data_IF_908482503968
#
_entry.id   IF_908482503968
#
_cell.length_a   1.000
_cell.length_b   1.000
_cell.length_c   1.000
_cell.angle_alpha   90.00
_cell.angle_beta   90.00
_cell.angle_gamma   90.00
#
_symmetry.space_group_name_H-M   'P 1'
#
loop_
_entity.id
_entity.type
_entity.pdbx_description
1 polymer ?
#
# COMPACT_ATOMS: atom_id res chain seq x y z
N UNK A 1 60.64 31.60 0.03
CA UNK A 1 59.55 32.51 0.31
C UNK A 1 58.10 31.82 -0.62
N UNK A 2 57.18 30.88 0.16
CA UNK A 2 56.23 30.62 -0.90
C UNK A 2 54.70 31.64 0.19
N UNK A 3 54.14 32.65 -0.67
CA UNK A 3 53.36 33.41 -0.37
C UNK A 3 51.75 32.88 -0.13
N UNK A 4 51.88 33.06 0.97
CA UNK A 4 50.48 32.33 1.60
C UNK A 4 48.88 32.75 1.30
N UNK A 5 49.75 33.70 0.48
CA UNK A 5 48.02 34.63 0.01
C UNK A 5 47.29 34.04 -0.92
N UNK A 6 48.35 33.55 -2.03
CA UNK A 6 47.81 32.79 -3.07
C UNK A 6 46.84 31.55 -3.15
N UNK A 7 47.19 30.24 -1.89
CA UNK A 7 46.83 29.60 -1.53
C UNK A 7 45.19 29.69 -1.23
N UNK A 8 45.30 30.72 -0.47
CA UNK A 8 43.40 30.89 0.39
C UNK A 8 42.72 31.49 -0.48
N UNK A 9 43.19 31.93 -1.95
CA UNK A 9 42.38 32.54 -3.00
C UNK A 9 41.59 30.98 -3.85
N UNK A 10 42.79 29.91 -4.06
CA UNK A 10 42.43 28.86 -4.94
C UNK A 10 41.28 28.24 -3.97
N UNK A 11 41.85 28.26 -2.35
CA UNK A 11 40.58 27.14 -1.92
C UNK A 11 39.38 27.73 -1.41
N UNK A 12 39.29 28.91 -1.40
CA UNK A 12 38.10 29.58 -1.41
C UNK A 12 37.18 29.68 -2.71
N UNK A 13 37.72 29.48 -4.03
CA UNK A 13 36.66 29.79 -5.07
C UNK A 13 36.40 28.20 -5.02
N UNK A 14 37.70 27.13 -4.91
CA UNK A 14 36.83 25.67 -4.84
C UNK A 14 35.55 25.07 -4.14
N UNK A 15 35.80 25.17 -3.05
CA UNK A 15 34.75 25.41 -1.91
C UNK A 15 33.53 26.62 -2.34
N UNK A 16 33.40 27.24 -2.95
CA UNK A 16 31.85 28.03 -3.19
C UNK A 16 32.08 27.20 -4.68
N UNK A 17 32.87 27.00 -5.76
CA UNK A 17 32.09 26.25 -7.08
C UNK A 17 31.67 24.75 -6.73
N UNK A 18 31.60 24.08 -5.41
CA UNK A 18 31.52 22.88 -4.97
C UNK A 18 30.01 22.76 -4.18
N UNK A 19 29.57 24.02 -3.64
CA UNK A 19 28.60 24.84 -2.45
C UNK A 19 27.51 24.53 -3.40
N UNK A 20 27.75 25.42 -4.84
CA UNK A 20 26.61 25.88 -5.68
C UNK A 20 26.44 25.06 -6.85
N UNK A 21 27.44 24.15 -6.92
CA UNK A 21 26.73 22.83 -7.64
C UNK A 21 26.51 21.81 -7.13
N UNK A 22 26.39 21.37 -5.75
CA UNK A 22 26.22 21.01 -4.51
C UNK A 22 24.26 21.48 -4.23
N UNK A 23 23.98 22.18 -4.69
CA UNK A 23 23.13 23.41 -4.10
C UNK A 23 22.28 23.21 -5.55
N UNK A 24 22.57 23.02 -6.76
CA UNK A 24 21.69 22.97 -7.72
C UNK A 24 21.10 21.44 -7.88
N UNK A 25 22.09 20.52 -7.76
CA UNK A 25 21.97 19.07 -7.37
C UNK A 25 20.66 18.58 -6.29
N UNK A 26 20.42 19.65 -4.82
CA UNK A 26 19.52 19.51 -3.95
C UNK A 26 17.87 19.85 -4.68
N UNK A 27 17.78 20.05 -5.85
CA UNK A 27 16.46 20.72 -6.32
C UNK A 27 15.85 19.72 -7.19
N UNK A 28 16.49 18.10 -7.51
CA UNK A 28 16.40 17.27 -8.62
C UNK A 28 15.72 16.08 -7.96
N UNK A 29 15.06 15.85 -7.05
CA UNK A 29 14.53 14.93 -7.03
C UNK A 29 12.85 14.93 -6.37
N UNK A 30 11.71 16.43 -6.76
CA UNK A 30 11.23 16.72 -5.62
C UNK A 30 9.91 15.90 -6.97
N UNK A 31 9.81 14.61 -7.00
CA UNK A 31 8.60 13.79 -7.09
C UNK A 31 7.64 13.94 -6.77
N UNK A 32 6.85 14.29 -6.93
CA UNK A 32 5.33 15.07 -6.06
C UNK A 32 4.39 13.43 -6.82
N UNK A 33 4.44 12.68 -5.50
CA UNK A 33 4.35 11.32 -5.20
C UNK A 33 3.06 10.99 -5.12
N UNK A 34 2.33 12.40 -5.16
CA UNK A 34 0.63 12.49 -4.95
C UNK A 34 -0.38 11.52 -6.37
N UNK A 35 0.44 11.77 -7.44
CA UNK A 35 -0.51 10.80 -8.78
C UNK A 35 -0.98 9.30 -8.47
N UNK A 36 0.12 8.47 -7.90
CA UNK A 36 0.07 7.47 -7.39
C UNK A 36 -1.45 7.22 -6.32
N UNK A 37 -1.90 8.38 -6.01
CA UNK A 37 -3.11 8.41 -4.91
C UNK A 37 -4.38 9.13 -5.64
N UNK A 38 -4.06 9.99 -6.77
CA UNK A 38 -5.17 10.70 -7.19
C UNK A 38 -5.62 10.29 -8.61
N UNK A 39 -6.46 10.52 -8.94
CA UNK A 39 -7.38 10.05 -10.52
C UNK A 39 -6.70 10.71 -11.49
N UNK A 40 -6.66 10.54 -12.44
CA UNK A 40 -5.86 11.20 -13.39
C UNK A 40 -7.35 12.09 -13.97
N UNK A 41 -6.74 13.10 -14.55
CA UNK A 41 -7.57 14.53 -15.24
C UNK A 41 -7.71 15.74 -14.28
N UNK A 42 -9.07 16.57 -14.37
CA UNK A 42 -9.11 17.27 -13.74
C UNK A 42 -10.61 17.11 -13.08
N UNK A 43 -11.14 18.10 -12.07
CA UNK A 43 -11.83 18.07 -11.64
C UNK A 43 -13.25 19.13 -11.38
N UNK A 44 -13.03 19.23 -13.03
CA UNK A 44 -14.15 20.00 -13.91
C UNK A 44 -15.88 19.84 -13.38
N UNK A 45 -15.92 18.44 -13.33
CA UNK A 45 -17.04 17.94 -13.13
C UNK A 45 -17.43 18.28 -12.09
N UNK A 46 -16.77 18.62 -11.06
CA UNK A 46 -17.58 19.09 -9.81
C UNK A 46 -17.97 20.37 -9.87
N UNK A 47 -17.74 21.27 -10.51
CA UNK A 47 -18.55 22.95 -10.52
C UNK A 47 -19.51 22.46 -11.75
N UNK A 48 -20.19 21.58 -11.81
CA UNK A 48 -21.34 21.35 -12.76
C UNK A 48 -22.70 22.09 -12.45
N UNK A 49 -23.19 22.63 -13.22
CA UNK A 49 -24.89 22.80 -12.70
C UNK A 49 -25.28 21.96 -12.17
N UNK A 50 -26.15 21.86 -11.15
CA UNK A 50 -27.22 21.89 -10.89
C UNK A 50 -28.07 20.92 -11.12
N UNK A 51 -28.74 19.81 -11.78
CA UNK A 51 -29.79 18.87 -12.54
C UNK A 51 -30.67 19.88 -11.95
N UNK A 52 -32.18 19.99 -13.21
CA UNK A 52 -33.34 20.91 -13.15
C UNK A 52 -34.53 19.88 -13.61
N UNK A 53 -35.16 20.15 -13.00
CA UNK A 53 -36.83 19.32 -13.82
C UNK A 53 -36.87 20.13 -15.12
N UNK A 54 -37.35 19.46 -15.88
CA UNK A 54 -38.00 20.09 -16.94
C UNK A 54 -39.38 20.58 -16.68
N UNK A 55 -39.79 21.97 -16.33
CA UNK A 55 -40.89 22.62 -16.70
C UNK A 55 -41.87 22.36 -17.53
N UNK A 56 -42.81 21.30 -17.76
CA UNK A 56 -43.78 21.19 -18.84
C UNK A 56 -45.40 21.82 -18.51
N UNK A 57 -45.38 22.64 -19.52
CA UNK A 57 -46.70 23.75 -19.80
C UNK A 57 -48.43 22.57 -19.86
N UNK A 58 -49.14 23.49 -19.50
CA UNK A 58 -50.71 22.63 -19.65
C UNK A 58 -50.65 22.16 -20.74
N UNK A 59 -51.27 21.79 -21.21
CA UNK A 59 -51.66 20.95 -22.63
C UNK A 59 -50.67 20.30 -23.67
N UNK A 60 -49.39 19.95 -22.82
CA UNK A 60 -48.06 19.48 -23.66
C UNK A 60 -48.22 17.78 -22.85
N UNK A 61 -47.95 16.79 -23.72
CA UNK A 61 -47.54 15.49 -22.96
C UNK A 61 -45.99 15.21 -23.35
N UNK A 62 -45.10 14.56 -22.51
CA UNK A 62 -43.91 14.74 -22.29
C UNK A 62 -43.71 12.77 -22.22
N UNK A 63 -43.06 12.49 -23.03
CA UNK A 63 -42.69 10.86 -23.01
C UNK A 63 -42.44 10.34 -21.59
N UNK A 64 -42.17 8.99 -21.06
CA UNK A 64 -42.45 8.74 -19.95
C UNK A 64 -41.19 8.94 -19.89
N UNK A 65 -40.16 9.15 -18.91
CA UNK A 65 -38.95 9.15 -17.91
C UNK A 65 -38.39 7.43 -18.06
N UNK A 66 -36.98 7.46 -18.75
CA UNK A 66 -36.33 6.23 -18.95
C UNK A 66 -35.52 6.49 -17.64
N UNK A 67 -35.60 5.09 -16.89
CA UNK A 67 -34.50 4.73 -15.70
C UNK A 67 -33.53 4.37 -16.06
N UNK A 68 -32.72 4.60 -17.03
CA UNK A 68 -31.25 4.36 -17.63
C UNK A 68 -30.58 5.46 -16.91
N UNK A 69 -31.00 6.56 -16.84
CA UNK A 69 -30.27 7.77 -16.62
C UNK A 69 -30.65 8.48 -15.64
N UNK A 70 -31.65 8.34 -14.52
CA UNK A 70 -31.78 8.29 -13.10
C UNK A 70 -30.57 8.54 -12.54
N UNK A 71 -30.52 9.29 -11.48
CA UNK A 71 -29.38 9.57 -10.93
C UNK A 71 -29.63 9.65 -9.65
N UNK A 72 -29.52 8.51 -8.48
CA UNK A 72 -30.28 8.53 -7.25
C UNK A 72 -29.13 9.87 -6.49
N UNK A 73 -29.90 10.95 -5.83
CA UNK A 73 -29.40 11.76 -5.03
C UNK A 73 -28.62 11.03 -3.52
N UNK A 74 -27.57 11.13 -3.56
CA UNK A 74 -26.84 10.33 -1.96
C UNK A 74 -26.22 11.09 -1.83
N UNK A 75 -26.79 11.79 -0.58
CA UNK A 75 -25.55 12.82 0.43
C UNK A 75 -24.24 11.84 0.58
N UNK A 76 -23.01 12.00 0.02
CA UNK A 76 -22.02 11.89 0.80
C UNK A 76 -21.35 12.59 1.63
N UNK A 77 -21.92 12.30 3.15
CA UNK A 77 -21.80 12.94 4.30
C UNK A 77 -19.47 12.85 4.37
N UNK A 78 -18.85 13.44 4.50
CA UNK A 78 -17.78 13.09 4.78
C UNK A 78 -16.59 12.44 3.93
N UNK A 79 -17.44 12.27 2.18
CA UNK A 79 -16.55 11.62 1.55
C UNK A 79 -15.67 12.30 0.69
N UNK A 80 -13.98 11.96 0.70
CA UNK A 80 -13.36 13.18 -0.34
C UNK A 80 -14.27 13.05 -1.72
N UNK A 81 -13.60 13.70 -2.37
CA UNK A 81 -13.96 14.47 -3.88
C UNK A 81 -12.56 14.34 -4.69
N UNK A 82 -12.85 14.27 -6.22
CA UNK A 82 -11.75 14.77 -6.91
C UNK A 82 -10.41 14.31 -6.34
N UNK A 83 -9.37 14.82 -6.64
CA UNK A 83 -7.85 14.34 -6.46
C UNK A 83 -8.37 14.27 -5.02
N UNK A 84 -8.44 14.33 -3.95
CA UNK A 84 -8.76 13.92 -2.49
C UNK A 84 -9.24 12.83 -2.39
N UNK A 85 -10.01 12.05 -3.48
CA UNK A 85 -10.01 10.67 -2.95
C UNK A 85 -8.46 9.60 -3.23
N UNK A 86 -8.22 9.03 -2.66
CA UNK A 86 -7.52 8.01 -2.69
C UNK A 86 -7.32 6.67 -3.51
N UNK A 87 -7.57 6.99 -4.62
CA UNK A 87 -7.70 5.61 -5.60
C UNK A 87 -6.30 4.36 -5.28
N UNK A 88 -5.85 4.45 -4.69
CA UNK A 88 -4.65 3.45 -4.22
C UNK A 88 -5.35 2.15 -3.86
N UNK A 89 -4.75 0.88 -4.22
CA UNK A 89 -5.98 -0.73 -4.52
C UNK A 89 -5.93 -0.83 -2.90
N UNK A 90 -7.14 -1.31 -2.12
CA UNK A 90 -7.25 -1.46 -1.21
C UNK A 90 -6.63 -2.97 -0.78
N UNK A 91 -5.75 -2.46 0.06
CA UNK A 91 -5.06 -3.96 0.77
C UNK A 91 -5.82 -4.96 1.25
N UNK A 92 -5.28 -6.78 0.88
CA UNK A 92 -5.74 -7.38 1.36
C UNK A 92 -4.93 -7.95 2.65
N UNK A 93 -5.36 -9.17 3.58
CA UNK A 93 -4.20 -9.47 4.18
C UNK A 93 -4.52 -10.86 3.62
N UNK A 94 -2.54 -11.25 3.57
CA UNK A 94 -2.16 -12.12 2.59
C UNK A 94 -1.84 -13.27 4.09
N UNK A 95 -2.34 -14.52 4.01
CA UNK A 95 -1.52 -15.66 5.15
C UNK A 95 -0.63 -16.53 4.43
N UNK A 96 0.71 -16.45 4.86
CA UNK A 96 1.84 -17.31 4.13
C UNK A 96 2.26 -18.45 4.55
N UNK A 97 1.17 -19.09 5.67
CA UNK A 97 1.49 -20.09 6.60
C UNK A 97 0.48 -21.06 5.84
N UNK A 98 0.44 -22.20 6.14
CA UNK A 98 -0.03 -23.49 5.68
C UNK A 98 -1.19 -24.02 6.59
N UNK A 99 -2.30 -24.15 6.56
CA UNK A 99 -3.81 -24.28 7.34
C UNK A 99 -4.50 -22.56 7.81
N UNK A 100 -3.61 -21.56 6.81
CA UNK A 100 -4.11 -20.78 7.89
C UNK A 100 -4.96 -19.61 6.89
N UNK A 101 -5.72 -18.86 7.82
CA UNK A 101 -6.61 -18.09 6.95
C UNK A 101 -6.85 -16.78 7.98
N UNK A 102 -7.20 -15.59 6.70
CA UNK A 102 -6.87 -14.31 7.64
C UNK A 102 -7.89 -13.65 7.19
N UNK A 103 -8.98 -12.54 7.94
CA UNK A 103 -9.71 -11.90 7.33
C UNK A 103 -9.08 -10.54 8.32
N UNK A 104 -10.17 -9.23 7.04
CA UNK A 104 -10.16 -8.03 8.14
C UNK A 104 -11.17 -7.73 8.13
N UNK A 105 -11.41 -6.88 9.64
CA UNK A 105 -13.09 -6.40 9.89
C UNK A 105 -12.99 -5.53 10.78
N UNK A 106 -13.71 -4.07 10.42
CA UNK A 106 -13.56 -3.00 11.44
C UNK A 106 -12.25 -2.51 12.16
N UNK A 107 -11.02 -2.91 11.34
CA UNK A 107 -9.65 -1.98 11.79
C UNK A 107 -9.22 -3.27 12.31
N UNK A 108 -9.46 -4.11 11.99
CA UNK A 108 -8.63 -5.05 13.13
C UNK A 108 -8.24 -6.52 12.02
N UNK A 109 -6.84 -6.62 11.75
CA UNK A 109 -6.72 -7.99 10.94
C UNK A 109 -6.73 -9.29 12.15
N UNK A 110 -7.85 -10.46 11.94
CA UNK A 110 -7.78 -11.51 12.30
C UNK A 110 -6.90 -12.66 11.44
N UNK A 111 -6.09 -13.44 12.23
CA UNK A 111 -5.50 -14.52 11.66
C UNK A 111 -5.62 -15.85 12.85
N UNK A 112 -6.03 -17.01 12.10
CA UNK A 112 -6.41 -18.35 12.52
C UNK A 112 -5.11 -19.27 11.70
N UNK A 113 -4.53 -19.96 12.78
CA UNK A 113 -3.40 -20.59 12.43
C UNK A 113 -2.93 -21.83 12.98
N UNK A 114 -2.77 -22.98 12.54
CA UNK A 114 -1.65 -23.76 13.54
C UNK A 114 -0.91 -23.19 14.56
N UNK A 115 -1.29 -23.68 16.16
CA UNK A 115 -0.34 -23.38 17.03
C UNK A 115 1.12 -23.01 16.99
N UNK A 116 1.84 -24.11 16.51
CA UNK A 116 2.77 -24.60 16.09
C UNK A 116 3.36 -23.83 14.54
N UNK A 117 2.79 -22.92 14.09
CA UNK A 117 3.08 -21.97 12.73
C UNK A 117 4.22 -21.22 12.95
N UNK A 118 4.86 -20.69 14.43
CA UNK A 118 5.86 -19.58 14.47
C UNK A 118 5.57 -18.67 14.21
N UNK A 119 4.40 -18.03 13.90
CA UNK A 119 3.82 -17.21 13.89
C UNK A 119 4.21 -15.61 14.67
N UNK A 120 3.71 -16.44 15.84
CA UNK A 120 3.62 -15.22 17.26
C UNK A 120 5.25 -15.09 17.50
N UNK A 121 5.83 -15.87 17.53
CA UNK A 121 7.68 -15.90 17.24
C UNK A 121 8.16 -15.18 16.49
N UNK A 122 7.66 -15.16 14.88
CA UNK A 122 8.20 -14.42 14.24
C UNK A 122 8.28 -12.91 14.40
N UNK A 123 7.17 -12.24 14.71
CA UNK A 123 6.32 -10.70 15.33
C UNK A 123 7.50 -9.74 15.65
N UNK A 124 8.42 -10.16 16.71
CA UNK A 124 9.35 -9.56 17.42
C UNK A 124 10.46 -9.15 16.46
N UNK A 125 11.02 -9.89 16.08
CA UNK A 125 11.94 -9.56 14.46
C UNK A 125 11.28 -9.20 13.37
N UNK A 126 10.01 -9.23 13.40
CA UNK A 126 9.35 -8.25 12.26
C UNK A 126 9.15 -6.82 12.75
N UNK A 127 8.62 -6.69 13.71
CA UNK A 127 8.68 -5.18 14.12
C UNK A 127 9.88 -4.46 14.40
N UNK A 128 11.15 -5.37 15.26
CA UNK A 128 12.30 -5.33 14.59
C UNK A 128 12.92 -4.46 13.27
N UNK A 129 12.78 -5.02 12.44
CA UNK A 129 13.30 -5.10 11.11
C UNK A 129 12.07 -3.76 10.27
N UNK A 130 11.25 -3.47 11.01
CA UNK A 130 10.50 -1.80 10.03
C UNK A 130 11.10 -0.90 11.08
N UNK A 131 11.52 -0.99 12.36
CA UNK A 131 12.45 0.39 12.87
C UNK A 131 10.78 0.12 14.11
N UNK A 132 10.08 0.00 14.55
CA UNK A 132 9.01 -0.35 15.18
C UNK A 132 8.80 -0.65 16.70
N UNK A 133 9.06 0.18 17.69
CA UNK A 133 9.60 -0.30 18.95
C UNK A 133 8.46 -0.76 19.59
N UNK A 134 8.43 -2.06 20.62
CA UNK A 134 8.18 -2.46 21.25
C UNK A 134 8.00 -2.22 22.55
N UNK A 135 6.98 -1.60 23.44
CA UNK A 135 6.85 -0.59 24.47
C UNK A 135 6.36 -1.86 26.12
N UNK A 136 5.54 -2.55 25.72
CA UNK A 136 5.54 -4.23 26.01
C UNK A 136 5.14 -5.12 25.17
N UNK A 137 5.54 -6.60 26.12
CA UNK A 137 5.17 -7.66 26.10
C UNK A 137 4.99 -8.45 26.80
N UNK A 138 4.00 -9.49 26.65
CA UNK A 138 4.11 -10.83 27.14
C UNK A 138 3.10 -11.87 26.10
N UNK A 139 2.81 -13.32 27.19
CA UNK A 139 3.19 -14.22 26.00
C UNK A 139 1.71 -14.35 25.06
N UNK A 140 0.61 -13.54 25.52
CA UNK A 140 -0.41 -12.77 24.62
C UNK A 140 -0.93 -11.89 23.90
N UNK A 141 0.16 -10.93 24.41
CA UNK A 141 0.11 -9.03 24.07
C UNK A 141 1.59 -8.78 23.52
N UNK A 142 1.39 -7.83 22.61
CA UNK A 142 2.95 -7.10 22.05
C UNK A 142 2.07 -6.06 22.02
N UNK A 143 2.34 -4.67 22.85
CA UNK A 143 1.94 -3.14 22.26
C UNK A 143 3.33 -3.03 22.03
N UNK A 144 3.14 -1.93 20.90
CA UNK A 144 4.10 -1.32 20.18
C UNK A 144 4.32 0.59 20.88
N UNK A 145 5.64 1.30 20.57
CA UNK A 145 5.61 2.54 20.33
C UNK A 145 5.18 3.17 19.78
N UNK A 146 4.91 4.50 19.78
CA UNK A 146 4.31 5.16 18.46
C UNK A 146 6.02 5.00 17.65
N UNK A 147 6.04 4.76 15.68
CA UNK A 147 6.71 4.43 15.01
C UNK A 147 6.32 5.40 13.95
N UNK A 148 8.04 6.02 13.13
CA UNK A 148 7.89 6.77 11.98
C UNK A 148 7.59 5.79 10.80
N UNK A 149 6.15 5.91 10.34
CA UNK A 149 6.30 4.64 8.82
C UNK A 149 6.29 5.87 8.28
N UNK A 150 7.58 5.48 6.88
CA UNK A 150 7.40 6.17 5.57
C UNK A 150 7.16 5.24 4.06
N UNK A 151 5.99 4.96 3.48
CA UNK A 151 5.81 4.74 2.41
C UNK A 151 5.71 5.61 1.26
N UNK A 152 6.59 4.79 0.02
CA UNK A 152 6.90 5.06 -1.09
C UNK A 152 5.88 5.64 -2.04
N UNK A 153 4.56 5.58 -1.87
CA UNK A 153 2.92 6.09 -2.27
C UNK A 153 2.91 7.02 -1.31
N UNK A 154 3.50 7.46 -0.48
CA UNK A 154 3.25 8.71 0.44
C UNK A 154 4.62 9.87 0.38
N UNK A 155 3.95 11.06 0.66
CA UNK A 155 4.54 12.52 0.89
C UNK A 155 5.31 12.33 2.51
N UNK A 156 4.07 12.26 3.44
CA UNK A 156 3.97 12.57 4.47
C UNK A 156 4.50 11.22 5.17
N UNK A 157 5.16 11.37 6.26
CA UNK A 157 5.18 10.05 7.68
C UNK A 157 4.47 9.68 8.34
N UNK A 158 4.21 9.01 8.36
CA UNK A 158 2.64 8.66 9.61
C UNK A 158 3.76 8.11 10.77
N UNK A 159 2.89 8.33 11.85
CA UNK A 159 2.83 7.76 13.23
C UNK A 159 2.18 6.92 13.51
N UNK A 160 2.19 5.65 13.52
CA UNK A 160 1.45 4.26 14.27
C UNK A 160 2.19 3.75 15.77
N UNK A 161 0.94 2.98 16.35
CA UNK A 161 1.63 2.04 17.32
C UNK A 161 0.42 0.89 17.10
N UNK A 162 0.70 0.14 17.59
CA UNK A 162 -0.04 -1.32 17.51
C UNK A 162 -0.02 -2.19 18.76
N UNK A 163 -1.66 -2.65 18.63
CA UNK A 163 -1.59 -3.82 19.76
C UNK A 163 -1.70 -5.06 18.82
N UNK A 164 -1.01 -6.33 19.21
CA UNK A 164 -0.83 -7.25 18.86
C UNK A 164 -1.62 -8.26 19.92
N UNK A 165 -2.03 -9.41 19.46
CA UNK A 165 -2.98 -10.03 20.64
C UNK A 165 -3.15 -11.71 20.11
N UNK A 166 -2.60 -12.53 21.16
CA UNK A 166 -2.94 -14.02 20.77
C UNK A 166 -3.72 -14.87 21.93
N UNK A 167 -4.32 -15.48 21.37
CA UNK A 167 -4.99 -16.57 22.08
C UNK A 167 -5.01 -18.02 21.31
N UNK A 168 -4.55 -18.85 22.49
CA UNK A 168 -4.22 -20.38 21.62
C UNK A 168 -5.52 -21.33 22.42
N UNK A 169 -6.00 -22.03 21.25
CA UNK A 169 -7.15 -23.32 21.60
C UNK A 169 -7.03 -24.24 20.66
N UNK A 170 -7.26 -25.56 21.60
CA UNK A 170 -6.92 -26.90 20.65
C UNK A 170 -6.14 -26.91 19.64
N UNK A 171 -4.62 -26.69 19.92
CA UNK A 171 -3.82 -26.61 18.57
C UNK A 171 -3.95 -26.01 17.33
N UNK A 172 -4.65 -24.37 17.71
CA UNK A 172 -4.49 -23.76 17.10
C UNK A 172 -4.39 -21.96 17.48
N UNK A 173 -4.00 -21.22 17.47
CA UNK A 173 -4.05 -19.87 17.40
C UNK A 173 -4.66 -18.80 16.44
N UNK A 174 -5.15 -18.06 17.28
CA UNK A 174 -5.65 -16.63 16.97
C UNK A 174 -4.97 -15.63 17.37
N UNK A 175 -4.45 -14.89 16.26
CA UNK A 175 -3.70 -13.95 16.46
C UNK A 175 -4.35 -12.32 15.65
N UNK A 176 -4.29 -11.62 16.56
CA UNK A 176 -5.03 -9.56 16.21
C UNK A 176 -3.95 -9.24 15.87
N UNK A 177 -4.38 -8.01 14.95
CA UNK A 177 -3.59 -7.18 14.52
C UNK A 177 -4.40 -5.41 14.80
N UNK A 178 -4.00 -4.72 15.06
CA UNK A 178 -5.19 -3.73 15.58
C UNK A 178 -4.12 -2.71 15.56
N UNK A 179 -4.09 -0.91 15.11
CA UNK A 179 -3.89 0.13 15.31
C UNK A 179 -4.36 0.46 17.19
N UNK A 180 -3.11 1.08 17.80
CA UNK A 180 -3.41 1.91 19.25
C UNK A 180 -3.55 3.42 18.63
N UNK A 181 -2.70 4.04 17.68
CA UNK A 181 -2.78 5.33 17.19
C UNK A 181 -2.59 4.91 16.37
N UNK A 182 -2.98 6.08 14.84
CA UNK A 182 -2.77 6.58 13.78
C UNK A 182 -2.72 7.89 13.89
N UNK A 183 -1.84 8.70 13.32
CA UNK A 183 -1.59 9.89 13.18
C UNK A 183 -0.53 10.16 11.97
N UNK A 184 -1.43 11.62 11.14
CA UNK A 184 -0.26 12.19 10.00
C UNK A 184 0.24 13.60 10.89
N UNK A 185 1.03 14.18 11.24
CA UNK A 185 1.39 15.26 12.23
C UNK A 185 0.76 15.33 13.11
N UNK A 186 -0.34 16.46 13.30
CA UNK A 186 -1.24 16.79 13.76
C UNK A 186 -2.72 15.88 13.66
N UNK A 187 -2.83 15.64 12.61
CA UNK A 187 -4.33 14.81 12.08
C UNK A 187 -4.21 13.53 12.56
N UNK A 188 -5.26 12.94 13.31
CA UNK A 188 -5.69 11.58 13.73
C UNK A 188 -6.33 11.25 12.43
N UNK A 189 -5.40 10.26 11.73
CA UNK A 189 -6.37 9.14 10.86
C UNK A 189 -6.63 8.06 11.34
N UNK A 190 -7.12 7.87 12.77
CA UNK A 190 -7.76 6.82 13.30
C UNK A 190 -9.42 6.50 12.97
N UNK A 191 -10.26 7.99 12.30
CA UNK A 191 -11.28 7.62 11.98
C UNK A 191 -11.72 7.46 10.71
N UNK A 192 -10.16 7.33 9.51
CA UNK A 192 -10.29 7.19 7.95
C UNK A 192 -10.23 5.80 8.02
N UNK A 193 -11.57 4.68 7.88
CA UNK A 193 -11.33 3.19 7.37
C UNK A 193 -9.98 2.79 6.76
N UNK A 194 -10.20 3.42 5.68
CA UNK A 194 -8.77 3.54 4.64
C UNK A 194 -7.22 3.17 4.63
N UNK A 195 -7.25 4.25 5.34
CA UNK A 195 -5.95 4.76 6.39
C UNK A 195 -6.00 3.64 7.32
N UNK A 196 -6.73 3.11 7.94
CA UNK A 196 -6.59 2.34 9.44
C UNK A 196 -6.19 0.75 8.45
N UNK A 197 -6.92 0.47 7.62
CA UNK A 197 -7.18 -0.56 7.05
C UNK A 197 -5.72 -0.98 6.56
N UNK A 198 -4.95 -0.12 5.95
CA UNK A 198 -3.73 0.15 4.98
C UNK A 198 -3.17 -0.21 5.95
N UNK A 199 -2.30 0.33 6.97
CA UNK A 199 -1.27 0.71 7.61
C UNK A 199 -1.49 -0.54 8.48
N UNK A 200 -2.31 -1.33 9.01
CA UNK A 200 -2.94 -2.57 9.97
C UNK A 200 -2.51 -3.92 9.15
N UNK A 201 -3.20 -3.98 7.78
CA UNK A 201 -2.80 -5.28 6.80
C UNK A 201 -1.15 -4.99 6.25
N UNK A 202 -0.73 -4.12 6.30
CA UNK A 202 0.92 -3.54 5.88
C UNK A 202 1.79 -4.03 6.51
N UNK A 203 1.05 -4.24 8.04
CA UNK A 203 1.81 -4.53 9.14
C UNK A 203 1.59 -6.08 9.07
N UNK A 204 0.48 -6.28 9.05
CA UNK A 204 0.24 -7.76 9.41
C UNK A 204 1.22 -8.65 8.32
N UNK A 205 0.75 -7.96 6.72
CA UNK A 205 1.64 -8.86 5.39
C UNK A 205 3.15 -8.88 5.62
N UNK A 206 3.60 -7.69 6.43
CA UNK A 206 4.81 -8.03 6.47
C UNK A 206 5.50 -9.28 7.92
N UNK A 207 4.59 -9.30 8.46
CA UNK A 207 4.72 -10.10 9.74
C UNK A 207 4.54 -11.87 8.74
N UNK A 208 3.39 -12.00 7.99
CA UNK A 208 3.12 -13.12 6.97
C UNK A 208 4.89 -13.57 5.97
N UNK A 209 5.47 -12.02 5.48
CA UNK A 209 6.84 -12.40 4.76
C UNK A 209 7.51 -13.17 5.79
N UNK A 210 7.51 -12.72 7.11
CA UNK A 210 8.21 -13.28 7.76
C UNK A 210 8.22 -14.41 8.41
N UNK A 211 7.04 -14.78 8.65
CA UNK A 211 6.72 -16.20 9.24
C UNK A 211 6.45 -17.00 7.71
N UNK A 212 6.66 -16.61 6.79
CA UNK A 212 6.61 -17.63 5.66
C UNK A 212 7.34 -18.76 5.57
N UNK A 213 7.40 -19.71 5.46
CA UNK A 213 8.35 -20.97 5.06
C UNK A 213 9.04 -20.57 4.06
N UNK A 214 10.35 -21.16 3.47
CA UNK A 214 11.01 -20.98 2.33
C UNK A 214 10.21 -21.03 1.16
N UNK A 215 9.17 -22.38 1.03
CA UNK A 215 8.50 -22.57 -0.18
C UNK A 215 7.64 -21.82 -0.52
N UNK A 216 7.23 -20.37 0.34
CA UNK A 216 6.30 -19.58 -0.20
C UNK A 216 7.23 -18.79 -0.53
N UNK A 217 8.43 -18.66 -0.43
CA UNK A 217 9.01 -17.25 -1.00
C UNK A 217 9.76 -17.81 -2.80
N UNK A 218 9.42 -19.07 -2.83
CA UNK A 218 10.00 -19.17 -4.32
C UNK A 218 9.03 -19.54 -5.11
N UNK A 219 8.91 -18.49 -6.54
CA UNK A 219 7.99 -18.38 -7.41
C UNK A 219 7.84 -19.66 -7.64
N UNK A 220 6.52 -20.12 -8.56
CA UNK A 220 6.70 -21.63 -8.57
C UNK A 220 7.31 -21.67 -10.20
N UNK A 221 7.68 -22.88 -10.74
CA UNK A 221 8.69 -22.83 -11.64
C UNK A 221 7.63 -22.41 -12.68
N UNK A 222 7.91 -22.17 -13.67
CA UNK A 222 6.88 -22.04 -14.99
C UNK A 222 6.57 -23.57 -15.98
N UNK A 223 6.02 -23.65 -15.66
CA UNK A 223 5.94 -25.38 -16.20
C UNK A 223 6.13 -25.08 -17.89
N UNK A 224 7.43 -25.73 -18.11
CA UNK A 224 7.58 -25.62 -19.69
C UNK A 224 6.54 -26.38 -20.36
N UNK A 225 5.82 -25.87 -20.78
CA UNK A 225 4.76 -26.55 -21.60
C UNK A 225 5.91 -26.85 -23.04
N UNK A 226 5.89 -28.34 -23.23
CA UNK A 226 7.12 -29.14 -24.16
C UNK A 226 6.23 -28.94 -25.29
N UNK A 227 6.61 -27.60 -26.29
CA UNK A 227 6.61 -27.76 -27.38
C UNK A 227 7.27 -28.21 -28.24
N UNK A 228 6.66 -30.00 -28.24
CA UNK A 228 7.54 -30.36 -29.45
C UNK A 228 6.39 -30.60 -30.66
N UNK A 229 6.30 -29.63 -31.23
CA UNK A 229 5.92 -29.95 -32.96
C UNK A 229 6.91 -29.16 -33.75
N UNK A 230 7.01 -29.76 -35.15
CA UNK A 230 7.51 -28.93 -36.51
C UNK A 230 8.99 -29.24 -36.77
N UNK A 231 9.24 -30.19 -36.47
CA UNK A 231 10.95 -30.52 -37.44
C UNK A 231 10.80 -32.00 -38.26
N UNK A 232 9.73 -31.84 -38.98
CA UNK A 232 9.79 -33.28 -40.08
C UNK A 232 9.79 -32.51 -41.47
N UNK A 233 11.33 -32.47 -42.23
CA UNK A 233 11.41 -32.36 -43.26
C UNK A 233 10.89 -33.36 -44.35
N UNK A 234 10.55 -33.57 -45.52
CA UNK A 234 10.01 -34.36 -46.21
C UNK A 234 11.55 -34.56 -46.94
N UNK A 235 11.33 -36.52 -46.88
CA UNK A 235 11.92 -37.34 -48.02
C UNK A 235 11.40 -37.04 -48.99
N UNK A 236 11.48 -37.05 -50.16
CA UNK A 236 11.76 -37.10 -51.76
C UNK A 236 11.95 -38.98 -52.15
N UNK A 237 10.93 -38.94 -53.32
CA UNK A 237 10.90 -40.14 -54.02
C UNK A 237 12.45 -41.04 -54.31
N UNK A 238 11.94 -42.35 -54.54
CA UNK A 238 12.67 -43.15 -55.32
C UNK A 238 11.70 -44.53 -55.31
N UNK A 239 11.26 -44.25 -56.31
CA UNK A 239 10.63 -45.60 -56.94
C UNK A 239 12.27 -46.05 -57.73
N UNK A 240 12.40 -47.69 -57.44
CA UNK A 240 12.83 -48.38 -58.88
C UNK A 240 12.67 -50.18 -58.56
N UNK A 241 12.09 -50.89 -58.59
CA UNK A 241 12.00 -52.19 -59.43
C UNK A 241 11.63 -53.60 -57.94
#
# INVERSE_FOLDING_TARGET
MFNKTVLKSTVTKKTVILATVAALFLVGCGNDVNYKREVEGNDDYLNSPTLKPLIVPQGVSVPAEAADFYVYATKTEGGALGKQVDIRPPLLPIPTVADAYANYSNGIVTLNAPANSGVWSSIPNTLNRKNIPISSSDNNTIRTANAFILSDDEQQTVQASYVIQRHTMGGAETITVALNSLTRGVEDLSSNPLEVQRYVITLFNAIMDDAAPPSARVAPAKEESDSKDANSKPEDAKSDN
#
